data_IF_525159458667
#
_entry.id   IF_525159458667
#
_cell.length_a   1.000
_cell.length_b   1.000
_cell.length_c   1.000
_cell.angle_alpha   90.00
_cell.angle_beta   90.00
_cell.angle_gamma   90.00
#
_symmetry.space_group_name_H-M   'P 1'
#
loop_
_entity.id
_entity.type
_entity.pdbx_description
1 polymer ?
#
# COMPACT_ATOMS: atom_id res chain seq x y z
N UNK A 1 70.00 -55.42 -2.60
CA UNK A 1 69.36 -55.10 -1.19
C UNK A 1 70.49 -53.54 -1.09
N UNK A 2 70.28 -52.72 -0.97
CA UNK A 2 69.12 -51.64 -1.33
C UNK A 2 69.70 -50.23 -2.07
N UNK A 3 69.43 -49.26 -2.76
CA UNK A 3 68.05 -48.91 -2.76
C UNK A 3 67.88 -48.17 -4.37
N UNK A 4 66.43 -48.23 -5.23
CA UNK A 4 65.29 -48.03 -4.46
C UNK A 4 65.20 -46.68 -4.08
N UNK A 5 65.57 -45.33 -4.38
CA UNK A 5 64.75 -43.77 -4.49
C UNK A 5 65.96 -43.15 -5.21
N UNK A 6 65.78 -42.85 -6.31
CA UNK A 6 66.03 -41.36 -7.01
C UNK A 6 65.98 -41.44 -8.63
N UNK A 7 65.56 -41.35 -9.43
CA UNK A 7 65.02 -40.49 -10.50
C UNK A 7 63.73 -40.60 -10.97
N UNK A 8 62.74 -40.42 -10.41
CA UNK A 8 61.19 -40.00 -10.85
C UNK A 8 61.26 -38.86 -10.82
N UNK A 9 61.28 -38.18 -11.79
CA UNK A 9 61.22 -36.60 -12.49
C UNK A 9 61.91 -36.10 -13.41
N UNK A 10 60.97 -35.95 -14.12
CA UNK A 10 61.84 -35.60 -15.83
C UNK A 10 61.56 -36.44 -17.14
N UNK A 11 61.09 -36.77 -17.81
CA UNK A 11 60.53 -36.32 -19.23
C UNK A 11 59.11 -36.61 -19.66
N UNK A 12 59.08 -35.74 -20.60
CA UNK A 12 57.43 -36.01 -21.55
C UNK A 12 56.28 -35.16 -20.76
N UNK A 13 56.41 -34.38 -20.79
CA UNK A 13 54.99 -33.26 -20.27
C UNK A 13 55.38 -32.70 -22.07
N UNK A 14 53.84 -32.70 -22.32
CA UNK A 14 53.65 -31.63 -23.95
C UNK A 14 53.41 -30.69 -23.79
N UNK A 15 54.43 -29.95 -24.66
CA UNK A 15 54.86 -28.54 -25.10
C UNK A 15 53.36 -27.83 -25.56
N UNK A 16 53.40 -26.86 -25.06
CA UNK A 16 52.11 -25.60 -25.17
C UNK A 16 51.66 -25.57 -26.23
N UNK A 17 52.30 -25.60 -27.05
CA UNK A 17 52.02 -25.75 -28.64
C UNK A 17 51.43 -26.74 -28.79
N UNK A 18 50.75 -28.13 -28.11
CA UNK A 18 50.30 -29.21 -28.58
C UNK A 18 48.74 -29.08 -27.82
N UNK A 19 48.71 -28.20 -27.14
CA UNK A 19 47.25 -27.54 -26.46
C UNK A 19 46.41 -26.52 -27.67
N UNK A 20 47.38 -25.72 -28.46
CA UNK A 20 47.25 -24.40 -29.08
C UNK A 20 46.51 -25.30 -30.47
N UNK A 21 46.84 -26.57 -31.09
CA UNK A 21 46.73 -26.82 -32.27
C UNK A 21 46.00 -28.20 -32.17
N UNK A 22 44.89 -28.34 -31.05
CA UNK A 22 44.44 -29.62 -31.00
C UNK A 22 42.48 -29.02 -30.93
N UNK A 23 42.30 -28.18 -31.66
CA UNK A 23 40.85 -27.85 -31.24
C UNK A 23 39.74 -28.21 -31.87
N UNK A 24 39.06 -29.27 -31.29
CA UNK A 24 37.66 -29.55 -31.61
C UNK A 24 36.83 -28.13 -31.68
N UNK A 25 35.53 -28.56 -32.71
CA UNK A 25 34.49 -27.77 -33.05
C UNK A 25 34.02 -26.78 -31.80
N UNK A 26 34.19 -26.88 -30.57
CA UNK A 26 33.82 -26.19 -29.73
C UNK A 26 34.60 -25.52 -29.10
N UNK A 27 35.67 -25.38 -29.26
CA UNK A 27 37.03 -24.40 -29.28
C UNK A 27 36.65 -23.06 -29.77
N UNK A 28 36.40 -23.16 -30.76
CA UNK A 28 36.51 -22.05 -32.32
C UNK A 28 34.87 -21.47 -31.65
N UNK A 29 34.00 -22.44 -31.31
CA UNK A 29 32.68 -21.83 -31.54
C UNK A 29 32.71 -20.61 -30.11
N UNK A 30 33.36 -21.12 -29.09
CA UNK A 30 33.43 -20.50 -27.56
C UNK A 30 34.28 -19.62 -28.27
N UNK A 31 35.24 -19.45 -28.72
CA UNK A 31 36.14 -17.96 -29.59
C UNK A 31 34.93 -17.23 -29.61
N UNK A 32 34.31 -17.73 -30.36
CA UNK A 32 33.27 -16.31 -31.37
C UNK A 32 31.99 -16.25 -30.68
N UNK A 33 31.70 -16.82 -29.98
CA UNK A 33 30.80 -16.27 -29.03
C UNK A 33 31.09 -15.17 -28.06
N UNK A 34 32.66 -15.55 -27.67
CA UNK A 34 32.90 -14.75 -26.59
C UNK A 34 33.42 -13.14 -27.44
N UNK A 35 33.80 -13.33 -28.62
CA UNK A 35 33.97 -12.42 -29.35
C UNK A 35 32.64 -11.58 -29.84
N UNK A 36 31.70 -12.37 -30.23
CA UNK A 36 30.26 -11.80 -30.31
C UNK A 36 29.65 -10.78 -29.05
N UNK A 37 30.02 -11.57 -28.15
CA UNK A 37 29.56 -11.10 -26.67
C UNK A 37 30.35 -9.29 -26.73
N UNK A 38 31.29 -9.77 -26.52
CA UNK A 38 32.52 -8.64 -26.60
C UNK A 38 32.00 -7.19 -27.65
N UNK A 39 31.76 -7.76 -28.59
CA UNK A 39 30.95 -6.83 -29.61
C UNK A 39 30.20 -6.01 -29.47
N UNK A 40 28.93 -6.99 -29.06
CA UNK A 40 27.78 -6.45 -28.07
C UNK A 40 28.00 -5.28 -26.96
N UNK A 41 28.49 -6.32 -26.08
CA UNK A 41 29.06 -5.16 -25.10
C UNK A 41 29.56 -3.92 -25.60
N UNK A 42 30.14 -3.86 -25.98
CA UNK A 42 31.00 -2.64 -26.80
C UNK A 42 29.91 -2.06 -27.40
N UNK A 43 28.99 -2.50 -28.39
CA UNK A 43 28.14 -1.81 -28.79
C UNK A 43 27.10 -0.73 -27.68
N UNK A 44 26.86 -1.32 -27.26
CA UNK A 44 25.89 -1.41 -26.10
C UNK A 44 26.28 0.20 -25.10
N UNK A 45 27.77 0.22 -24.53
CA UNK A 45 28.53 0.87 -23.68
C UNK A 45 29.10 2.13 -24.98
N UNK A 46 29.05 1.92 -26.59
CA UNK A 46 28.95 2.91 -27.93
C UNK A 46 27.60 4.06 -27.82
N UNK A 47 26.56 3.20 -28.20
CA UNK A 47 25.61 3.57 -28.55
C UNK A 47 24.72 3.54 -26.95
N UNK A 48 25.29 4.51 -26.11
CA UNK A 48 24.11 5.23 -25.22
C UNK A 48 23.10 6.05 -26.30
N UNK A 49 21.43 5.70 -25.88
CA UNK A 49 21.18 7.06 -26.55
C UNK A 49 21.73 8.02 -25.71
N UNK A 50 22.07 9.29 -27.01
CA UNK A 50 21.76 10.71 -26.48
C UNK A 50 20.70 10.90 -25.73
N UNK A 51 20.81 11.11 -24.27
CA UNK A 51 19.93 11.63 -23.51
C UNK A 51 19.59 13.10 -23.91
N UNK A 52 18.64 13.88 -24.27
CA UNK A 52 18.22 14.88 -24.62
C UNK A 52 18.40 15.59 -23.22
N UNK A 53 19.33 16.35 -22.67
CA UNK A 53 19.70 16.99 -21.64
C UNK A 53 18.47 18.04 -21.14
N UNK A 54 17.28 18.36 -21.34
CA UNK A 54 16.35 20.00 -21.41
C UNK A 54 15.54 19.23 -20.16
N UNK A 55 15.28 17.92 -19.75
CA UNK A 55 14.52 17.66 -18.11
C UNK A 55 15.89 17.29 -16.66
N UNK A 56 15.94 18.83 -16.54
CA UNK A 56 16.99 18.13 -15.05
C UNK A 56 16.17 17.12 -14.75
N UNK A 57 16.34 16.36 -13.80
CA UNK A 57 15.63 15.27 -12.97
C UNK A 57 15.09 16.19 -11.66
N UNK A 58 13.70 15.70 -12.11
CA UNK A 58 12.56 16.07 -10.64
C UNK A 58 13.21 15.06 -9.85
N UNK A 59 13.74 14.94 -8.61
CA UNK A 59 14.11 13.89 -8.04
C UNK A 59 12.48 14.04 -7.34
N UNK A 60 11.99 12.86 -7.95
CA UNK A 60 10.87 12.21 -7.53
C UNK A 60 10.84 11.00 -6.58
N UNK A 61 11.78 11.11 -5.82
CA UNK A 61 12.23 10.60 -4.60
C UNK A 61 10.65 10.03 -3.72
N UNK A 62 10.01 9.43 -4.19
CA UNK A 62 8.96 8.51 -3.22
C UNK A 62 7.78 9.37 -2.91
N UNK A 63 6.74 10.13 -3.61
CA UNK A 63 5.20 10.51 -2.74
C UNK A 63 4.70 9.20 -3.04
N UNK A 64 5.06 7.84 -2.29
CA UNK A 64 4.04 7.18 -1.66
C UNK A 64 2.99 7.18 -1.00
N UNK A 65 2.13 7.19 -1.22
CA UNK A 65 1.13 7.67 -0.50
C UNK A 65 0.84 6.18 0.75
N UNK A 66 1.13 6.97 1.73
CA UNK A 66 1.34 5.76 2.71
C UNK A 66 0.02 4.92 3.04
N UNK A 67 0.37 3.28 3.37
CA UNK A 67 -0.53 2.40 3.40
C UNK A 67 -1.64 2.90 4.13
N UNK A 68 -3.55 2.85 3.38
CA UNK A 68 -4.10 2.93 4.08
C UNK A 68 -5.44 2.11 4.40
N UNK A 69 -6.66 1.73 5.15
CA UNK A 69 -7.62 1.29 4.75
C UNK A 69 -8.48 1.84 4.28
N UNK A 70 -9.41 1.32 3.41
CA UNK A 70 -10.47 1.57 2.81
C UNK A 70 -11.75 1.04 3.27
N UNK A 71 -12.79 1.87 3.50
CA UNK A 71 -14.40 1.44 3.52
C UNK A 71 -14.92 1.29 2.03
N UNK A 72 -15.70 0.23 2.09
CA UNK A 72 -16.80 -0.20 1.05
C UNK A 72 -16.69 1.23 -0.04
N UNK A 73 -17.28 2.26 1.10
CA UNK A 73 -18.09 3.16 0.31
C UNK A 73 -17.08 4.10 -0.03
N UNK A 74 -15.73 4.56 0.51
CA UNK A 74 -14.39 5.42 0.02
C UNK A 74 -13.94 4.67 -0.98
N UNK A 75 -13.84 3.25 -1.43
CA UNK A 75 -13.59 2.55 -2.35
C UNK A 75 -14.07 2.38 -3.65
N UNK A 76 -15.51 2.62 -3.61
CA UNK A 76 -16.67 3.03 -4.77
C UNK A 76 -16.31 4.62 -5.32
N UNK A 77 -15.23 5.50 -4.49
CA UNK A 77 -15.16 6.66 -5.67
C UNK A 77 -14.28 6.52 -6.47
N UNK A 78 -13.42 5.21 -6.33
CA UNK A 78 -11.78 4.95 -7.44
C UNK A 78 -12.40 4.50 -8.31
N UNK A 79 -13.63 4.46 -9.25
CA UNK A 79 -14.20 3.39 -10.19
C UNK A 79 -13.68 4.12 -11.65
N UNK A 80 -12.88 4.77 -11.72
CA UNK A 80 -12.54 5.51 -12.59
C UNK A 80 -12.99 5.62 -13.72
N UNK A 81 -14.48 6.30 -13.90
CA UNK A 81 -15.08 7.02 -14.93
C UNK A 81 -15.05 7.52 -15.30
N UNK A 82 -13.80 8.31 -15.15
CA UNK A 82 -13.30 9.59 -15.46
C UNK A 82 -11.76 9.29 -15.82
N UNK A 83 -11.15 9.86 -16.66
CA UNK A 83 -10.23 9.17 -16.80
C UNK A 83 -9.09 10.38 -15.36
N UNK A 84 -9.37 11.02 -14.97
CA UNK A 84 -8.30 11.15 -13.95
C UNK A 84 -9.07 11.17 -12.48
N UNK A 85 -10.10 9.71 -12.69
CA UNK A 85 -10.51 9.16 -11.95
C UNK A 85 -9.17 7.90 -11.14
N UNK A 86 -8.44 7.28 -10.24
CA UNK A 86 -7.86 6.49 -10.16
C UNK A 86 -9.06 4.98 -10.50
N UNK A 87 -8.15 3.34 -10.86
CA UNK A 87 -9.24 2.84 -10.50
C UNK A 87 -8.69 1.44 -9.78
N UNK A 88 -9.48 1.27 -8.77
CA UNK A 88 -9.15 0.40 -7.33
C UNK A 88 -10.06 -0.26 -7.46
N UNK A 89 -9.27 -2.17 -7.26
CA UNK A 89 -10.17 -3.26 -6.69
C UNK A 89 -9.61 -3.58 -5.79
N UNK A 90 -10.41 -4.11 -4.99
CA UNK A 90 -10.18 -5.07 -3.54
C UNK A 90 -10.19 -6.83 -4.05
N UNK A 91 -9.64 -6.97 -3.92
CA UNK A 91 -8.86 -8.67 -3.83
C UNK A 91 -8.63 -9.17 -2.51
N UNK A 92 -9.33 -10.05 -2.09
CA UNK A 92 -9.01 -10.79 -0.77
C UNK A 92 -8.54 -9.71 0.24
N UNK A 93 -9.41 -8.73 0.82
CA UNK A 93 -9.02 -7.74 1.46
C UNK A 93 -7.73 -7.09 1.14
N UNK A 94 -7.15 -7.10 0.32
CA UNK A 94 -6.38 -6.30 -0.84
C UNK A 94 -6.44 -5.45 -1.68
N UNK A 95 -6.32 -4.08 -1.65
CA UNK A 95 -6.97 -2.95 -2.52
C UNK A 95 -5.35 -2.59 -3.66
N UNK A 96 -5.93 -3.14 -4.75
CA UNK A 96 -4.80 -2.54 -5.77
C UNK A 96 -5.32 -1.75 -6.37
N UNK A 97 -4.33 -0.90 -6.91
CA UNK A 97 -3.94 0.37 -8.04
C UNK A 97 -4.22 -0.68 -8.98
N UNK A 98 -5.24 -0.73 -10.12
CA UNK A 98 -5.21 -1.12 -11.59
C UNK A 98 -5.30 0.01 -12.66
N UNK A 99 -4.84 1.29 -12.50
CA UNK A 99 -5.37 2.32 -13.17
C UNK A 99 -4.74 1.88 -14.76
N UNK A 100 -3.42 1.23 -14.32
CA UNK A 100 -2.63 1.18 -15.89
C UNK A 100 -3.62 0.06 -16.30
N UNK A 101 -4.37 -0.47 -15.77
CA UNK A 101 -4.97 -1.52 -16.87
C UNK A 101 -6.83 -1.18 -17.09
N UNK A 102 -6.58 0.17 -17.34
CA UNK A 102 -7.94 0.84 -17.61
C UNK A 102 -8.63 0.15 -19.30
N UNK A 103 -7.69 -0.59 -19.97
CA UNK A 103 -8.70 -1.16 -20.81
C UNK A 103 -9.52 -2.26 -20.49
N UNK A 104 -9.16 -3.17 -19.09
CA UNK A 104 -9.83 -4.24 -18.66
C UNK A 104 -11.01 -4.22 -17.63
N UNK A 105 -10.54 -2.84 -17.02
CA UNK A 105 -11.62 -2.61 -15.61
C UNK A 105 -11.98 -0.96 -15.63
N UNK A 106 -11.62 -0.32 -16.37
CA UNK A 106 -12.36 0.80 -17.07
C UNK A 106 -13.35 0.97 -17.92
N UNK A 107 -14.34 1.75 -18.16
CA UNK A 107 -15.37 1.85 -18.86
C UNK A 107 -15.41 0.99 -20.20
N UNK A 108 -16.37 0.36 -20.42
CA UNK A 108 -16.46 -0.43 -21.51
C UNK A 108 -15.36 -2.00 -21.45
N UNK A 109 -14.80 -2.04 -20.26
CA UNK A 109 -13.54 -3.12 -20.35
C UNK A 109 -14.48 -4.61 -19.85
N UNK A 110 -13.79 -5.31 -19.74
CA UNK A 110 -14.56 -6.82 -19.43
C UNK A 110 -15.07 -6.69 -18.29
N UNK A 111 -14.18 -6.51 -17.56
CA UNK A 111 -14.16 -6.31 -15.99
C UNK A 111 -14.23 -4.87 -15.25
N UNK A 112 -15.45 -4.40 -16.44
CA UNK A 112 -15.60 -2.92 -15.36
C UNK A 112 -16.48 -2.90 -14.38
N UNK A 113 -17.15 -3.87 -13.95
CA UNK A 113 -18.23 -4.31 -12.89
C UNK A 113 -17.40 -4.39 -11.45
N UNK A 114 -15.72 -4.44 -11.62
CA UNK A 114 -15.02 -4.87 -10.14
C UNK A 114 -14.29 -3.18 -10.17
N UNK A 115 -14.43 -1.96 -10.73
CA UNK A 115 -13.95 -1.00 -10.37
C UNK A 115 -14.99 -0.52 -9.29
N UNK A 116 -13.57 0.03 -8.04
CA UNK A 116 -14.36 0.17 -6.93
C UNK A 116 -15.27 -0.21 -6.17
N UNK A 117 -14.77 -1.82 -6.18
CA UNK A 117 -15.56 -2.81 -6.01
C UNK A 117 -14.79 -4.00 -5.18
N UNK A 118 -15.27 -4.66 -4.21
CA UNK A 118 -14.73 -5.74 -3.32
C UNK A 118 -15.21 -7.25 -4.52
N UNK A 119 -14.09 -7.27 -5.49
CA UNK A 119 -14.37 -8.65 -6.04
C UNK A 119 -14.18 -10.27 -6.00
N UNK A 120 -13.82 -9.92 -4.45
CA UNK A 120 -13.03 -11.79 -4.08
C UNK A 120 -14.06 -12.61 -4.49
N UNK A 121 -15.65 -12.86 -3.91
CA UNK A 121 -16.17 -13.33 -4.30
C UNK A 121 -16.68 -13.49 -5.78
N UNK A 122 -16.98 -12.72 -6.45
CA UNK A 122 -16.74 -13.00 -8.12
C UNK A 122 -15.54 -13.80 -8.83
N UNK A 123 -14.15 -13.82 -7.75
CA UNK A 123 -13.39 -14.41 -8.50
C UNK A 123 -13.34 -15.79 -7.89
N UNK A 124 -13.41 -15.84 -6.67
CA UNK A 124 -13.33 -17.40 -5.83
C UNK A 124 -14.26 -17.69 -7.05
N UNK A 125 -15.98 -17.49 -7.53
CA UNK A 125 -16.76 -18.30 -8.00
C UNK A 125 -16.91 -18.26 -9.37
N UNK A 126 -15.57 -17.62 -9.82
CA UNK A 126 -15.82 -17.21 -11.51
C UNK A 126 -16.84 -16.52 -12.04
N UNK A 127 -17.73 -15.57 -11.25
CA UNK A 127 -18.78 -14.93 -11.49
C UNK A 127 -18.55 -13.41 -12.21
N UNK A 128 -19.18 -12.98 -12.69
CA UNK A 128 -19.69 -11.48 -13.23
C UNK A 128 -20.74 -10.83 -12.87
N UNK A 129 -21.54 -11.43 -12.22
CA UNK A 129 -23.07 -11.26 -12.06
C UNK A 129 -22.50 -9.83 -10.54
N UNK A 130 -23.79 -8.72 -10.62
CA UNK A 130 -23.22 -7.70 -9.31
C UNK A 130 -23.61 -8.12 -7.63
N UNK A 131 -24.82 -9.30 -8.25
CA UNK A 131 -25.28 -10.09 -6.93
C UNK A 131 -23.84 -10.45 -5.94
N UNK A 132 -22.92 -10.68 -6.65
CA UNK A 132 -21.65 -11.36 -5.92
C UNK A 132 -20.64 -10.17 -5.47
N UNK A 133 -20.99 -8.77 -5.89
CA UNK A 133 -19.76 -8.31 -5.53
C UNK A 133 -20.05 -7.70 -3.94
N UNK A 134 -18.86 -7.53 -3.55
CA UNK A 134 -18.80 -6.88 -1.76
C UNK A 134 -19.88 -8.05 -1.03
N UNK A 135 -19.25 -8.97 -1.53
CA UNK A 135 -20.46 -9.98 -0.58
C UNK A 135 -19.31 -10.82 0.44
N UNK A 136 -19.09 -10.98 1.27
CA UNK A 136 -18.12 -12.08 2.20
C UNK A 136 -18.31 -12.89 2.10
N UNK A 137 -16.45 -13.05 2.10
CA UNK A 137 -15.95 -14.65 1.58
C UNK A 137 -15.88 -15.99 2.84
N UNK A 138 -16.61 -15.52 4.00
CA UNK A 138 -16.53 -16.71 4.97
C UNK A 138 -16.78 -17.90 5.14
N UNK A 139 -18.07 -17.76 3.68
CA UNK A 139 -18.87 -19.24 3.20
C UNK A 139 -18.17 -19.89 2.15
N UNK A 140 -17.16 -19.63 1.82
CA UNK A 140 -16.31 -20.20 0.35
C UNK A 140 -15.96 -21.52 0.22
N UNK A 141 -16.38 -22.50 -0.39
CA UNK A 141 -15.83 -23.62 -0.35
C UNK A 141 -13.92 -24.23 -0.40
N UNK A 142 -13.26 -24.91 -0.37
CA UNK A 142 -11.82 -25.17 -0.71
C UNK A 142 -11.66 -24.57 -1.96
N UNK A 143 -12.40 -25.50 -3.33
CA UNK A 143 -11.65 -24.67 -4.63
C UNK A 143 -11.74 -23.74 -4.90
N UNK A 144 -12.90 -22.88 -4.54
CA UNK A 144 -13.29 -21.50 -4.42
C UNK A 144 -12.22 -20.53 -3.77
N UNK A 145 -11.44 -20.96 -2.53
CA UNK A 145 -10.52 -19.91 -1.81
C UNK A 145 -9.31 -20.74 -2.45
N UNK A 146 -9.81 -21.62 -3.22
CA UNK A 146 -7.82 -21.99 -3.72
C UNK A 146 -7.95 -20.67 -5.19
N UNK A 147 -9.11 -20.84 -5.87
CA UNK A 147 -9.53 -20.06 -6.73
C UNK A 147 -9.22 -18.55 -6.77
N UNK A 148 -9.37 -17.82 -5.23
CA UNK A 148 -9.26 -16.73 -5.02
C UNK A 148 -7.46 -16.45 -4.57
N UNK A 149 -7.25 -17.21 -3.92
CA UNK A 149 -5.75 -17.21 -3.36
C UNK A 149 -5.37 -17.53 -5.20
N UNK A 150 -5.52 -17.93 -6.06
CA UNK A 150 -4.71 -17.64 -7.64
C UNK A 150 -4.85 -16.52 -7.64
N UNK A 151 -5.97 -16.10 -8.01
CA UNK A 151 -6.42 -14.69 -8.49
C UNK A 151 -5.66 -13.28 -7.48
N UNK A 152 -5.95 -13.43 -6.22
CA UNK A 152 -4.92 -12.70 -5.54
C UNK A 152 -3.27 -12.67 -5.61
N UNK A 153 -2.89 -13.81 -5.73
CA UNK A 153 -1.27 -14.10 -6.31
C UNK A 153 -1.28 -13.79 -7.79
N UNK A 154 -2.68 -13.98 -9.15
CA UNK A 154 -2.11 -13.12 -10.26
C UNK A 154 -1.99 -11.49 -10.29
N UNK A 155 -2.84 -11.41 -9.11
CA UNK A 155 -2.94 -9.29 -8.83
C UNK A 155 -1.22 -8.84 -8.49
N UNK A 156 -1.15 -9.57 -7.34
CA UNK A 156 0.05 -9.35 -6.78
C UNK A 156 1.72 -9.69 -7.37
N UNK A 157 2.05 -10.85 -7.81
CA UNK A 157 2.96 -11.57 -8.42
C UNK A 157 2.77 -11.27 -9.90
N UNK A 158 1.88 -12.02 -10.42
CA UNK A 158 2.05 -11.85 -12.19
C UNK A 158 1.78 -10.85 -13.03
N UNK A 159 0.70 -9.65 -12.27
CA UNK A 159 0.55 -8.87 -13.19
C UNK A 159 1.11 -6.97 -12.28
N UNK A 160 1.86 -7.36 -10.72
CA UNK A 160 2.52 -6.53 -10.43
C UNK A 160 1.46 -5.78 -9.60
N UNK A 161 0.60 -5.29 -9.90
CA UNK A 161 -0.51 -4.14 -9.25
C UNK A 161 0.02 -3.88 -8.05
N UNK A 162 0.25 -2.05 -7.72
CA UNK A 162 0.34 -1.80 -6.98
C UNK A 162 -0.50 -2.15 -5.42
N UNK A 163 -0.06 -2.42 -4.20
CA UNK A 163 -1.21 -2.53 -2.85
C UNK A 163 -1.24 -1.33 -2.31
N UNK A 164 -2.37 -0.45 -2.29
CA UNK A 164 -2.44 0.74 -1.42
C UNK A 164 -3.16 0.41 -0.03
N UNK A 165 -3.48 -0.83 0.61
CA UNK A 165 -4.04 -1.01 1.90
C UNK A 165 -4.82 -2.26 1.50
N UNK A 166 -5.94 -2.12 2.79
CA UNK A 166 -6.73 -3.07 2.82
C UNK A 166 -8.22 -2.55 2.88
N UNK A 167 -9.10 -3.28 2.54
CA UNK A 167 -10.34 -3.34 2.75
C UNK A 167 -10.95 -3.62 4.05
N UNK A 168 -11.63 -2.54 4.90
CA UNK A 168 -11.85 -3.02 6.33
C UNK A 168 -12.75 -2.14 6.87
N UNK A 169 -13.90 -3.16 7.19
CA UNK A 169 -14.99 -2.57 8.32
C UNK A 169 -14.51 -1.65 9.26
N UNK A 170 -14.68 -0.85 9.65
CA UNK A 170 -14.59 0.05 10.49
C UNK A 170 -15.21 -0.88 11.96
N UNK A 171 -14.72 -0.84 13.28
CA UNK A 171 -14.96 -1.37 14.15
C UNK A 171 -16.37 -0.20 15.17
N UNK A 172 -17.10 -0.96 15.22
CA UNK A 172 -18.24 0.05 15.92
C UNK A 172 -18.26 -0.41 17.70
N UNK A 173 -17.31 0.83 18.23
CA UNK A 173 -17.71 0.52 19.64
C UNK A 173 -18.63 1.44 19.86
N UNK A 174 -19.55 1.27 21.07
CA UNK A 174 -20.37 2.18 21.42
C UNK A 174 -20.35 3.71 21.65
N UNK A 175 -19.34 3.72 23.30
CA UNK A 175 -18.70 4.50 23.74
C UNK A 175 -17.30 4.03 24.02
N UNK A 176 -16.60 4.67 24.38
CA UNK A 176 -14.92 4.94 24.91
C UNK A 176 -14.69 5.87 25.47
N UNK A 177 -13.96 5.92 26.99
CA UNK A 177 -13.48 6.70 27.87
C UNK A 177 -12.03 7.62 27.15
N UNK A 178 -11.66 8.59 27.14
CA UNK A 178 -10.82 9.04 27.27
C UNK A 178 -9.32 8.42 27.46
N UNK A 179 -9.08 7.60 28.70
CA UNK A 179 -7.86 7.18 28.63
C UNK A 179 -7.32 5.70 27.33
N UNK A 180 -9.29 5.04 26.89
CA UNK A 180 -9.15 4.14 25.74
C UNK A 180 -8.80 4.89 24.90
N UNK A 181 -9.77 5.92 24.15
CA UNK A 181 -9.06 6.78 23.07
C UNK A 181 -7.20 6.88 23.05
N UNK A 182 -6.39 7.34 23.97
CA UNK A 182 -5.35 7.66 24.12
C UNK A 182 -4.25 6.97 23.86
N UNK A 183 -4.60 5.35 24.63
CA UNK A 183 -4.05 4.15 24.65
C UNK A 183 -3.94 3.86 23.18
N UNK A 184 -5.68 3.02 22.26
CA UNK A 184 -5.60 3.42 20.89
C UNK A 184 -5.33 3.87 19.83
N UNK A 185 -5.45 5.35 19.96
CA UNK A 185 -5.98 6.26 19.40
C UNK A 185 -4.39 6.75 18.25
N UNK A 186 -3.48 6.52 19.15
CA UNK A 186 -2.05 7.19 18.78
C UNK A 186 -1.49 6.94 17.86
N UNK A 187 -1.82 5.31 16.88
CA UNK A 187 -1.09 4.91 15.97
C UNK A 187 -0.05 4.32 16.26
N UNK A 188 0.29 3.79 17.63
CA UNK A 188 1.53 3.13 18.04
C UNK A 188 1.46 1.78 18.56
N UNK A 189 -0.27 1.44 18.37
CA UNK A 189 0.01 -0.11 18.39
C UNK A 189 -0.36 -0.86 17.61
N UNK A 190 0.07 -1.90 17.67
CA UNK A 190 -0.36 -3.45 16.71
C UNK A 190 -1.74 -3.03 15.54
N UNK A 191 -1.44 -3.43 14.93
CA UNK A 191 -2.75 -3.01 13.82
C UNK A 191 -3.55 -4.46 14.00
N UNK A 192 -4.88 -3.82 14.46
CA UNK A 192 -5.94 -4.83 14.52
C UNK A 192 -5.85 -6.10 13.65
N UNK A 193 -6.20 -7.09 13.31
CA UNK A 193 -6.67 -8.31 12.15
C UNK A 193 -7.81 -7.45 11.35
N UNK A 194 -6.80 -7.64 10.25
CA UNK A 194 -7.19 -7.18 8.60
C UNK A 194 -7.12 -5.78 8.55
N UNK A 195 -6.66 -4.91 9.27
CA UNK A 195 -6.08 -3.67 8.97
C UNK A 195 -4.80 -3.39 8.37
N UNK A 196 -4.57 -2.72 7.65
CA UNK A 196 -3.01 -2.44 7.11
C UNK A 196 -1.94 -1.43 8.14
N UNK A 197 -2.65 -0.31 8.95
CA UNK A 197 -2.45 0.41 9.84
C UNK A 197 -3.06 -0.05 11.48
N UNK A 198 -2.38 0.51 11.98
CA UNK A 198 -2.66 1.11 13.81
C UNK A 198 -3.61 1.96 13.77
N UNK A 199 -4.60 1.71 14.65
CA UNK A 199 -5.70 2.55 14.65
C UNK A 199 -5.29 3.91 15.06
N UNK A 200 -5.81 5.26 14.46
CA UNK A 200 -5.41 6.61 14.05
C UNK A 200 -6.97 7.08 14.90
N UNK A 201 -7.07 7.73 16.26
CA UNK A 201 -8.38 7.96 16.42
C UNK A 201 -8.64 9.17 17.31
N UNK A 202 -9.17 9.72 16.56
CA UNK A 202 -9.81 11.52 17.00
C UNK A 202 -10.90 11.71 17.60
N UNK A 203 -11.16 12.35 18.28
CA UNK A 203 -12.69 13.18 19.15
C UNK A 203 -12.56 14.21 18.76
N UNK A 204 -14.03 14.04 18.10
CA UNK A 204 -14.25 15.62 17.58
C UNK A 204 -15.60 15.55 18.21
N UNK A 205 -16.04 16.47 19.04
CA UNK A 205 -17.30 16.88 19.23
C UNK A 205 -17.98 15.58 20.23
N UNK A 206 -17.49 14.68 20.54
CA UNK A 206 -17.90 13.60 21.24
C UNK A 206 -18.01 12.44 20.06
N UNK A 207 -17.74 12.66 18.85
CA UNK A 207 -17.93 11.26 17.80
C UNK A 207 -16.28 11.00 17.96
N UNK A 208 -15.43 9.88 17.44
CA UNK A 208 -14.56 9.65 17.67
C UNK A 208 -14.51 8.95 16.44
N UNK A 209 -13.55 9.96 15.53
CA UNK A 209 -13.24 9.42 13.95
C UNK A 209 -12.23 8.33 14.02
N UNK A 210 -12.09 7.19 12.99
CA UNK A 210 -11.07 6.61 12.57
C UNK A 210 -10.25 7.45 11.69
N UNK A 211 -8.64 7.96 11.75
CA UNK A 211 -8.42 8.67 10.69
C UNK A 211 -7.10 7.76 9.87
N UNK A 212 -6.67 6.46 10.59
CA UNK A 212 -6.48 5.77 9.73
C UNK A 212 -7.22 5.17 8.16
N UNK A 213 -8.81 5.18 7.71
CA UNK A 213 -9.22 5.27 6.43
C UNK A 213 -8.60 6.44 5.55
N UNK A 214 -7.45 6.69 5.61
CA UNK A 214 -7.05 7.39 4.81
C UNK A 214 -6.38 9.31 4.81
N UNK A 215 -6.27 9.19 6.22
CA UNK A 215 -5.87 10.30 7.39
C UNK A 215 -4.19 9.80 7.66
N UNK A 216 -3.54 8.88 7.36
CA UNK A 216 -2.27 8.01 7.88
C UNK A 216 -0.96 9.23 7.47
N UNK A 217 -1.24 10.00 6.42
CA UNK A 217 -0.17 11.22 5.47
C UNK A 217 -0.45 12.40 6.79
N UNK A 218 -1.40 12.80 7.66
CA UNK A 218 -1.51 13.64 8.28
C UNK A 218 -1.28 13.70 9.67
N UNK A 219 -1.86 12.18 10.05
CA UNK A 219 -2.13 11.77 11.57
C UNK A 219 -0.96 11.34 12.30
N UNK A 220 -0.43 10.66 10.96
CA UNK A 220 0.74 9.40 11.28
C UNK A 220 1.88 9.71 11.74
N UNK A 221 2.42 9.00 13.00
CA UNK A 221 3.88 9.60 13.53
C UNK A 221 4.50 9.89 12.89
N UNK A 222 4.45 11.49 13.39
CA UNK A 222 5.86 13.00 12.45
C UNK A 222 5.02 13.33 11.45
N UNK A 223 3.80 13.34 11.43
CA UNK A 223 2.95 14.31 10.61
C UNK A 223 2.66 15.50 11.44
N UNK A 224 2.16 16.46 10.81
CA UNK A 224 1.75 17.46 10.95
C UNK A 224 0.27 17.71 12.16
N UNK A 225 -0.47 16.79 12.04
CA UNK A 225 -1.58 16.75 12.71
C UNK A 225 -2.02 15.55 13.62
N UNK A 226 -0.55 15.05 14.20
CA UNK A 226 -0.02 14.04 14.84
C UNK A 226 -0.55 14.32 16.48
N UNK A 227 -0.32 15.26 16.92
CA UNK A 227 -0.73 16.25 18.17
C UNK A 227 -1.98 15.64 18.62
N UNK A 228 -3.42 15.45 17.67
CA UNK A 228 -4.58 14.98 17.82
C UNK A 228 -5.31 13.32 18.07
N UNK A 229 -4.01 12.64 17.77
CA UNK A 229 -4.14 11.19 17.37
C UNK A 229 -4.41 10.27 19.22
N UNK A 230 -5.31 10.14 19.65
CA UNK A 230 -5.94 9.29 21.08
C UNK A 230 -6.41 10.61 21.92
N UNK A 231 -6.62 11.48 21.26
CA UNK A 231 -7.57 12.80 22.08
C UNK A 231 -8.66 13.61 21.32
N UNK A 232 -9.28 14.11 22.30
CA UNK A 232 -10.09 15.10 21.88
C UNK A 232 -9.46 16.46 21.25
N UNK A 233 -9.86 16.73 19.74
CA UNK A 233 -9.65 17.47 19.31
C UNK A 233 -10.52 18.94 18.96
N UNK A 234 -11.25 18.71 19.45
CA UNK A 234 -12.91 19.69 19.31
C UNK A 234 -12.25 21.09 19.88
N UNK A 235 -11.78 21.52 20.55
CA UNK A 235 -11.60 22.17 20.95
C UNK A 235 -9.98 23.67 19.66
N UNK A 236 -9.36 22.79 19.99
CA UNK A 236 -7.71 22.85 19.16
C UNK A 236 -8.38 23.24 17.68
N UNK A 237 -9.28 22.53 17.31
CA UNK A 237 -10.38 22.83 15.77
C UNK A 237 -11.04 23.76 15.66
N UNK A 238 -11.89 24.01 16.67
CA UNK A 238 -12.48 25.63 16.69
C UNK A 238 -11.64 26.88 16.75
N UNK A 239 -10.43 26.52 17.58
CA UNK A 239 -9.67 27.65 17.80
C UNK A 239 -8.38 27.88 16.53
N UNK A 240 -8.64 26.69 15.70
CA UNK A 240 -7.60 26.49 14.67
C UNK A 240 -5.47 26.16 15.80
N UNK A 241 -5.94 25.92 16.55
CA UNK A 241 -4.49 25.60 16.99
C UNK A 241 -3.81 24.85 17.35
N UNK A 242 -2.71 24.87 17.45
CA UNK A 242 -1.63 23.75 17.12
C UNK A 242 -0.88 23.17 18.79
N UNK A 243 -1.90 24.37 19.85
CA UNK A 243 -1.03 23.98 20.80
C UNK A 243 -1.58 22.85 22.06
N UNK A 244 -0.23 22.06 22.36
CA UNK A 244 -0.76 20.82 22.95
C UNK A 244 -1.89 21.14 24.84
N UNK A 245 -1.82 22.88 25.06
CA UNK A 245 -2.69 23.32 26.15
C UNK A 245 -4.37 23.19 25.55
N UNK A 246 -4.16 23.32 23.93
CA UNK A 246 -5.80 23.46 23.40
C UNK A 246 -6.30 21.95 22.87
N UNK A 247 -5.41 21.12 23.35
CA UNK A 247 -5.92 19.67 22.85
C UNK A 247 -6.24 18.80 24.04
N UNK A 248 -7.09 17.88 24.23
CA UNK A 248 -7.64 17.28 25.65
C UNK A 248 -7.78 18.24 26.32
N UNK A 249 -8.22 18.96 26.38
CA UNK A 249 -8.98 19.70 27.52
C UNK A 249 -10.57 19.25 27.68
N UNK A 250 -11.13 18.14 27.28
CA UNK A 250 -12.20 17.29 27.72
C UNK A 250 -13.11 18.11 27.37
N UNK A 251 -14.49 16.49 26.33
CA UNK A 251 -15.51 16.74 25.90
C UNK A 251 -16.30 16.68 27.24
N UNK A 252 -17.66 17.60 27.45
CA UNK A 252 -18.03 18.64 26.73
C UNK A 252 -17.82 19.91 26.49
N UNK A 253 -16.69 20.14 27.34
CA UNK A 253 -16.43 21.78 27.69
C UNK A 253 -16.20 22.69 26.60
N UNK A 254 -16.96 22.99 26.55
CA UNK A 254 -16.65 24.40 24.72
C UNK A 254 -17.16 25.28 25.37
N UNK A 255 -17.63 25.63 26.55
CA UNK A 255 -18.35 26.83 26.75
C UNK A 255 -17.62 28.19 26.37
N UNK A 256 -16.78 28.30 26.56
CA UNK A 256 -15.59 29.75 26.36
C UNK A 256 -15.26 30.01 24.66
N UNK A 257 -16.21 28.99 23.82
CA UNK A 257 -15.98 29.55 22.31
C UNK A 257 -16.65 30.39 22.06
N UNK A 258 -16.23 31.51 21.22
CA UNK A 258 -17.33 32.19 20.61
C UNK A 258 -18.15 32.03 19.05
N UNK A 259 -19.05 32.82 18.98
CA UNK A 259 -19.74 31.79 17.43
C UNK A 259 -18.87 31.54 16.51
N UNK A 260 -17.99 32.42 16.22
CA UNK A 260 -16.97 32.05 15.21
C UNK A 260 -16.40 30.61 15.43
N UNK A 261 -15.50 30.53 16.37
CA UNK A 261 -15.05 29.39 16.85
C UNK A 261 -15.92 27.94 16.82
N UNK A 262 -17.60 28.25 17.12
CA UNK A 262 -18.25 27.23 17.07
C UNK A 262 -18.87 26.53 15.47
N UNK A 263 -19.07 27.66 14.80
CA UNK A 263 -18.82 27.30 12.95
C UNK A 263 -17.59 26.81 12.80
N UNK A 264 -16.88 27.33 13.39
CA UNK A 264 -15.44 26.49 12.39
C UNK A 264 -15.36 24.81 12.78
N UNK A 265 -15.92 25.45 14.24
CA UNK A 265 -15.86 23.31 14.91
C UNK A 265 -16.88 22.99 14.16
N UNK A 266 -17.96 23.24 13.61
CA UNK A 266 -19.38 22.60 13.00
C UNK A 266 -18.81 22.28 11.65
N UNK A 267 -18.15 23.05 10.82
CA UNK A 267 -17.73 23.00 9.41
C UNK A 267 -16.62 21.60 9.41
N UNK A 268 -15.47 21.88 10.65
CA UNK A 268 -14.18 20.46 10.56
C UNK A 268 -15.83 19.52 10.82
N UNK A 269 -16.48 19.13 11.58
CA UNK A 269 -17.43 18.13 12.20
C UNK A 269 -17.86 17.58 10.99
N UNK A 270 -18.72 18.14 10.05
CA UNK A 270 -19.01 18.03 8.71
C UNK A 270 -17.96 17.17 7.46
N UNK A 271 -16.55 17.47 7.79
CA UNK A 271 -15.72 17.42 6.99
C UNK A 271 -15.29 15.95 7.69
N UNK A 272 -14.77 15.51 9.10
CA UNK A 272 -14.64 14.30 9.39
C UNK A 272 -15.89 13.31 8.96
N UNK A 273 -17.07 13.66 8.91
CA UNK A 273 -17.90 13.52 9.21
C UNK A 273 -18.24 12.37 7.48
N UNK A 274 -18.08 12.99 6.39
CA UNK A 274 -17.67 12.58 5.01
C UNK A 274 -16.46 11.32 5.26
N UNK A 275 -15.60 12.58 5.49
CA UNK A 275 -14.16 11.95 5.45
C UNK A 275 -13.96 10.60 5.75
N UNK A 276 -14.12 10.57 7.41
CA UNK A 276 -13.39 9.02 7.85
C UNK A 276 -14.83 8.31 8.83
N UNK A 277 -14.64 7.27 8.81
CA UNK A 277 -15.45 6.40 9.47
C UNK A 277 -16.07 6.83 11.34
N UNK A 278 -16.94 7.08 11.69
CA UNK A 278 -17.08 7.28 13.15
C UNK A 278 -17.37 5.81 13.72
N UNK A 279 -16.18 5.73 14.79
CA UNK A 279 -16.31 3.94 15.35
C UNK A 279 -16.47 4.33 16.73
N UNK A 280 -17.11 5.51 17.29
CA UNK A 280 -17.22 5.15 18.61
C UNK A 280 -17.97 6.64 18.94
N UNK A 281 -18.58 6.61 19.92
CA UNK A 281 -18.80 8.12 21.18
C UNK A 281 -17.51 8.36 22.32
N UNK A 282 -17.14 9.30 22.28
CA UNK A 282 -16.42 9.80 23.48
C UNK A 282 -17.48 10.27 24.95
N UNK A 283 -17.32 9.13 25.85
CA UNK A 283 -17.94 9.27 27.42
C UNK A 283 -17.42 10.79 27.61
N UNK A 284 -18.65 11.34 28.30
CA UNK A 284 -18.66 12.93 28.90
C UNK A 284 -18.04 11.97 30.13
N UNK A 285 -17.20 13.23 30.55
CA UNK A 285 -16.24 13.52 31.77
C UNK A 285 -17.77 12.91 32.97
N UNK A 286 -17.77 11.71 33.90
CA UNK A 286 -18.28 11.59 34.57
C UNK A 286 -18.05 12.96 35.63
N UNK A 287 -19.30 13.54 36.44
CA UNK A 287 -19.13 14.90 37.42
C UNK A 287 -18.99 14.72 38.60
#
# INVERSE_FOLDING_TARGET
>A
MADAAAEAITKDAPSLLQWLTGGSTTSTVALLLCVLFGAYAAYIITNEPERDGTHAPVNEEDDEEPPRDFTPKQLREFDGKDEDTPLYVAVKGDVFDVSEARSFYGPGGGYALFAGRDASKCLATMSLEEVDLDQPIDGLNHGEREHLDEWHFKFKELKGYPILGRLATPPSTKVISRAELLERGTGTCAPSPGRCCAEHLIGVRGNVYDVGYGGVGFYGAGCSYHLFCGKDASRALAKMSFKPEDVDRGWPDLGDLDEKEVKILDDWEKLFARKYPVVARLREADE
#
